data_IF_628839335095
#
_entry.id   IF_628839335095
#
_cell.length_a   1.000
_cell.length_b   1.000
_cell.length_c   1.000
_cell.angle_alpha   90.00
_cell.angle_beta   90.00
_cell.angle_gamma   90.00
#
_symmetry.space_group_name_H-M   'P 1'
#
loop_
_entity.id
_entity.type
_entity.pdbx_description
1 polymer ?
#
# COMPACT_ATOMS: atom_id res chain seq x y z
N UNK A 1 10.23 13.66 -1.39
CA UNK A 1 10.52 12.55 -0.66
C UNK A 1 11.45 12.68 0.41
N UNK A 2 11.06 11.48 1.50
CA UNK A 2 13.06 11.42 2.16
C UNK A 2 13.46 9.77 2.12
N UNK A 3 14.27 9.46 1.79
CA UNK A 3 14.54 7.87 1.93
C UNK A 3 14.30 7.56 3.19
N UNK A 4 13.81 6.17 3.42
CA UNK A 4 13.39 5.08 4.48
C UNK A 4 13.71 4.03 4.71
N UNK A 5 14.29 3.55 6.05
CA UNK A 5 14.95 2.17 5.98
C UNK A 5 13.71 1.51 6.57
N UNK A 6 13.71 0.19 5.97
CA UNK A 6 12.67 -0.50 6.23
C UNK A 6 13.26 -1.92 6.68
N UNK A 7 11.81 -2.55 8.08
CA UNK A 7 12.36 -3.99 8.62
C UNK A 7 14.05 -4.15 9.01
N UNK A 8 14.45 -2.95 9.91
CA UNK A 8 15.45 -2.98 10.78
C UNK A 8 16.43 -2.40 9.57
N UNK A 9 16.70 -1.41 8.31
CA UNK A 9 17.15 -1.43 7.34
C UNK A 9 17.73 -2.38 5.77
N UNK A 10 17.13 -3.59 6.08
CA UNK A 10 17.54 -4.68 5.60
C UNK A 10 16.68 -4.33 4.26
N UNK A 11 15.92 -3.23 4.07
CA UNK A 11 15.17 -2.88 2.35
C UNK A 11 15.10 -1.20 2.97
N UNK A 12 15.10 -0.40 1.67
CA UNK A 12 14.81 0.80 2.14
C UNK A 12 13.66 0.94 0.46
N UNK A 13 13.10 2.30 1.00
CA UNK A 13 12.29 3.03 -0.31
C UNK A 13 12.75 4.62 -0.04
N UNK A 14 11.32 5.39 -0.77
CA UNK A 14 10.86 6.90 -0.26
C UNK A 14 9.91 6.68 -0.14
N UNK A 15 9.36 7.78 0.57
CA UNK A 15 8.21 8.12 0.86
C UNK A 15 7.98 9.91 1.02
N UNK A 16 6.92 10.35 1.10
CA UNK A 16 6.84 11.30 1.27
C UNK A 16 6.45 12.10 3.00
N UNK A 17 7.30 13.24 2.63
CA UNK A 17 8.27 13.94 4.19
C UNK A 17 7.38 14.27 4.89
N UNK A 18 5.64 14.21 4.81
CA UNK A 18 4.54 14.50 5.45
C UNK A 18 4.40 13.27 6.51
N UNK A 19 4.57 12.03 5.84
CA UNK A 19 4.28 10.39 6.79
C UNK A 19 5.09 10.68 8.15
N UNK A 20 4.36 10.06 9.09
CA UNK A 20 4.50 9.78 10.10
C UNK A 20 5.01 8.39 10.52
N UNK A 21 5.73 7.52 10.69
CA UNK A 21 6.38 6.27 11.43
C UNK A 21 5.19 5.92 12.21
N UNK A 22 4.09 4.78 11.57
CA UNK A 22 3.19 4.52 12.90
C UNK A 22 3.88 3.53 14.11
N UNK A 23 4.47 3.00 13.67
CA UNK A 23 5.19 1.95 14.85
C UNK A 23 6.38 3.05 16.21
N UNK A 24 6.42 4.34 15.86
CA UNK A 24 6.71 5.47 16.60
C UNK A 24 5.91 5.47 18.00
N UNK A 25 4.41 5.24 17.96
CA UNK A 25 3.07 5.55 18.37
C UNK A 25 2.32 4.06 18.83
N UNK A 26 2.31 3.14 18.01
CA UNK A 26 1.90 1.35 18.21
C UNK A 26 2.65 0.59 17.86
N UNK A 27 2.34 -0.57 18.80
CA UNK A 27 3.08 -1.81 17.70
C UNK A 27 2.44 -2.23 16.36
N UNK A 28 2.97 -2.56 15.32
CA UNK A 28 2.92 -2.67 14.34
C UNK A 28 3.32 -4.14 13.82
N UNK A 29 2.68 -5.28 13.10
CA UNK A 29 3.44 -6.37 12.81
C UNK A 29 5.13 -6.14 12.26
N UNK A 30 6.14 -7.56 12.27
CA UNK A 30 7.18 -7.42 12.35
C UNK A 30 7.25 -7.46 10.46
N UNK A 31 6.37 -7.80 10.05
CA UNK A 31 6.06 -7.79 8.67
C UNK A 31 5.74 -6.72 7.64
N UNK A 32 5.41 -5.62 8.48
CA UNK A 32 4.98 -4.68 8.20
C UNK A 32 5.54 -3.10 8.70
N UNK A 33 5.35 -1.89 7.66
CA UNK A 33 6.11 -1.23 7.97
C UNK A 33 4.65 0.15 7.53
N UNK A 34 4.24 0.71 8.24
CA UNK A 34 3.23 1.42 8.17
C UNK A 34 3.44 3.26 8.57
N UNK A 35 3.04 3.82 7.77
CA UNK A 35 3.54 5.45 7.58
C UNK A 35 2.19 5.76 7.32
N UNK A 36 1.62 7.06 8.06
CA UNK A 36 0.37 7.65 7.91
C UNK A 36 0.61 9.64 8.03
N UNK A 37 -0.03 10.25 7.00
CA UNK A 37 -0.03 11.43 6.82
C UNK A 37 -1.17 11.89 7.56
N UNK A 38 -1.13 13.02 8.30
CA UNK A 38 -1.88 13.74 9.46
C UNK A 38 -2.93 14.63 8.66
N UNK A 39 -1.95 14.76 7.85
CA UNK A 39 -2.99 15.90 6.67
C UNK A 39 -4.25 15.69 6.02
N UNK A 40 -3.87 14.68 5.07
CA UNK A 40 -4.80 13.71 3.78
C UNK A 40 -5.04 12.97 4.47
N UNK A 41 -4.83 12.40 5.75
CA UNK A 41 -5.47 10.66 6.72
C UNK A 41 -5.07 9.56 5.58
N UNK A 42 -3.90 9.85 4.81
CA UNK A 42 -3.53 8.91 3.39
C UNK A 42 -2.58 7.76 4.73
N UNK A 43 -2.72 6.75 4.36
CA UNK A 43 -1.39 5.58 4.64
C UNK A 43 -0.96 4.53 3.93
N UNK A 44 0.45 4.05 3.82
CA UNK A 44 0.79 3.73 2.73
C UNK A 44 1.86 2.60 3.88
N UNK A 45 1.32 1.54 3.20
CA UNK A 45 1.95 0.31 4.29
C UNK A 45 2.44 -0.48 3.08
N UNK A 46 3.35 -0.89 3.59
CA UNK A 46 4.47 -2.20 3.18
C UNK A 46 4.49 -3.66 3.56
N UNK A 47 3.75 -4.05 3.49
CA UNK A 47 4.06 -5.67 3.66
C UNK A 47 4.38 -6.64 3.16
N UNK A 48 5.31 -7.46 3.77
CA UNK A 48 5.97 -9.05 3.05
C UNK A 48 5.17 -10.15 3.69
N UNK A 49 4.83 -10.75 2.48
CA UNK A 49 4.01 -11.66 2.32
C UNK A 49 4.63 -12.97 1.72
N UNK A 50 4.28 -14.27 1.85
CA UNK A 50 4.17 -15.54 1.37
C UNK A 50 3.65 -15.29 0.29
N UNK A 51 4.81 -15.57 -1.26
CA UNK A 51 4.28 -16.16 -2.70
C UNK A 51 3.05 -16.36 -2.73
N UNK A 52 1.99 -16.10 -3.11
CA UNK A 52 0.84 -16.58 -3.34
C UNK A 52 0.84 -17.51 -5.20
N UNK A 53 0.44 -18.74 -4.73
CA UNK A 53 0.31 -19.75 -6.10
C UNK A 53 0.08 -19.10 -7.24
N UNK A 54 -1.17 -18.29 -7.12
CA UNK A 54 -1.77 -17.30 -8.74
C UNK A 54 -0.29 -16.92 -9.69
N UNK A 55 -0.56 -17.18 -10.89
CA UNK A 55 0.17 -16.00 -11.85
C UNK A 55 0.03 -14.68 -11.88
N UNK A 56 1.06 -13.72 -12.06
CA UNK A 56 0.51 -12.34 -12.78
C UNK A 56 -0.73 -11.43 -12.17
N UNK A 57 -1.17 -11.41 -13.15
CA UNK A 57 -2.64 -10.50 -13.14
C UNK A 57 -3.21 -11.19 -11.75
N UNK A 58 -3.47 -12.32 -11.73
CA UNK A 58 -4.37 -13.10 -11.02
C UNK A 58 -3.85 -12.99 -9.13
N UNK A 59 -2.65 -13.20 -9.39
CA UNK A 59 -1.97 -12.76 -8.18
C UNK A 59 -2.27 -11.07 -7.34
N UNK A 60 -2.52 -10.20 -8.11
CA UNK A 60 -2.50 -8.97 -8.16
C UNK A 60 -3.76 -8.73 -7.54
N UNK A 61 -4.70 -9.28 -8.26
CA UNK A 61 -6.34 -9.67 -7.82
C UNK A 61 -6.80 -9.85 -7.00
N UNK A 62 -6.09 -11.12 -6.41
CA UNK A 62 -6.03 -12.04 -5.23
C UNK A 62 -5.56 -10.97 -3.50
N UNK A 63 -4.59 -10.27 -4.20
CA UNK A 63 -4.48 -9.49 -2.92
C UNK A 63 -4.64 -8.22 -2.67
N UNK A 64 -5.50 -7.71 -3.70
CA UNK A 64 -6.12 -6.51 -3.91
C UNK A 64 -8.18 -7.08 -2.75
N UNK A 65 -8.15 -8.52 -3.28
CA UNK A 65 -9.39 -8.88 -2.26
C UNK A 65 -8.83 -9.04 -1.19
N UNK A 66 -7.61 -9.99 -1.02
CA UNK A 66 -7.13 -9.91 0.73
C UNK A 66 -7.44 -8.79 1.28
N UNK A 67 -7.02 -7.59 0.91
CA UNK A 67 -7.12 -6.64 1.43
C UNK A 67 -8.51 -6.04 1.85
N UNK A 68 -9.12 -6.04 0.75
CA UNK A 68 -10.95 -5.92 1.46
C UNK A 68 -11.28 -6.62 2.71
N UNK A 69 -11.20 -7.70 2.11
CA UNK A 69 -11.74 -9.10 3.07
C UNK A 69 -10.89 -8.50 4.75
N UNK A 70 -9.68 -7.97 4.19
CA UNK A 70 -8.94 -7.96 6.11
C UNK A 70 -8.99 -6.27 6.57
N UNK A 71 -10.30 -5.19 5.41
CA UNK A 71 -10.86 -4.28 6.12
C UNK A 71 -12.45 -4.63 6.37
N UNK A 72 -12.61 -5.48 5.98
CA UNK A 72 -13.90 -6.16 6.16
C UNK A 72 -14.91 -4.80 5.59
N UNK A 73 -14.81 -4.81 4.24
CA UNK A 73 -15.20 -3.93 2.70
C UNK A 73 -16.00 -4.65 2.70
N UNK A 74 -17.61 -3.72 3.14
CA UNK A 74 -18.86 -4.16 2.30
C UNK A 74 -18.93 -4.67 0.78
N UNK A 75 -18.27 -3.65 0.29
CA UNK A 75 -17.91 -3.87 -1.35
C UNK A 75 -16.49 -3.35 -1.42
N UNK A 76 -16.07 -4.16 -2.77
CA UNK A 76 -14.87 -3.42 -3.59
C UNK A 76 -15.18 -3.85 -5.12
N UNK A 77 -14.54 -2.39 -6.00
CA UNK A 77 -14.55 -2.66 -6.75
C UNK A 77 -12.87 -2.42 -7.86
N UNK A 78 -12.43 -3.02 -8.43
CA UNK A 78 -11.09 -2.54 -9.37
C UNK A 78 -11.54 -1.95 -10.83
N UNK A 79 -10.72 -0.40 -10.93
CA UNK A 79 -10.87 0.19 -11.83
C UNK A 79 -10.00 -0.01 -12.76
N UNK A 80 -8.77 -0.60 -12.24
CA UNK A 80 -7.47 -0.70 -13.27
C UNK A 80 -6.27 -2.12 -12.73
N UNK A 81 -5.65 -3.06 -13.59
CA UNK A 81 -4.43 -3.53 -13.17
C UNK A 81 -4.18 -3.40 -14.47
N UNK A 82 -2.50 -3.14 -14.10
CA UNK A 82 -1.58 -2.64 -14.71
C UNK A 82 -0.25 -3.23 -14.70
N UNK A 83 0.48 -4.12 -15.92
CA UNK A 83 1.59 -3.92 -15.73
C UNK A 83 2.73 -3.51 -15.96
N UNK A 84 3.59 -3.32 -15.07
CA UNK A 84 5.08 -2.24 -15.68
C UNK A 84 6.68 -3.24 -15.33
N UNK A 85 7.01 -2.90 -16.72
CA UNK A 85 8.33 -4.15 -16.62
C UNK A 85 9.66 -3.18 -15.49
N UNK A 86 9.90 -3.90 -15.25
CA UNK A 86 10.67 -4.23 -13.55
C UNK A 86 12.01 -3.15 -13.94
N UNK A 87 12.36 -3.10 -14.98
CA UNK A 87 13.51 -2.11 -15.21
C UNK A 87 12.79 -0.75 -15.30
N UNK A 88 11.40 -0.21 -15.70
CA UNK A 88 10.49 0.97 -15.02
C UNK A 88 10.37 1.13 -13.69
N UNK A 89 9.73 0.27 -13.48
CA UNK A 89 8.89 -0.07 -12.28
C UNK A 89 9.54 -0.01 -11.23
N UNK A 90 10.60 -0.57 -10.64
CA UNK A 90 11.50 -1.03 -10.12
C UNK A 90 12.97 -1.42 -10.22
N UNK A 91 13.88 -0.50 -10.50
CA UNK A 91 14.96 -0.51 -11.42
C UNK A 91 16.12 -0.61 -10.46
N UNK A 92 16.23 -0.88 -8.94
CA UNK A 92 17.01 -1.57 -8.18
C UNK A 92 16.87 -2.84 -7.45
N UNK A 93 15.77 -3.70 -8.20
CA UNK A 93 14.88 -5.02 -7.46
C UNK A 93 15.96 -5.87 -8.82
N UNK A 94 15.99 -7.58 -8.55
CA UNK A 94 16.20 -8.09 -10.02
C UNK A 94 15.18 -8.14 -11.23
N UNK A 95 16.34 -8.26 -12.05
CA UNK A 95 15.48 -8.55 -13.21
C UNK A 95 14.46 -9.45 -13.31
N UNK A 96 13.82 -10.60 -12.75
CA UNK A 96 13.37 -11.66 -12.53
C UNK A 96 11.40 -11.33 -11.84
N UNK A 97 12.27 -9.67 -11.00
CA UNK A 97 11.05 -9.55 -10.07
C UNK A 97 9.66 -9.18 -10.97
N UNK A 98 8.39 -9.34 -10.96
CA UNK A 98 7.23 -8.85 -11.54
C UNK A 98 6.50 -7.67 -10.82
N UNK A 99 5.85 -7.00 -11.16
CA UNK A 99 5.40 -5.51 -10.54
C UNK A 99 4.04 -5.43 -11.14
N UNK A 100 3.05 -5.25 -10.51
CA UNK A 100 1.75 -4.70 -11.17
C UNK A 100 1.20 -3.97 -10.10
N UNK A 101 0.28 -3.04 -11.10
CA UNK A 101 -0.36 -1.98 -9.93
C UNK A 101 -1.98 -2.29 -9.81
N UNK A 102 -2.43 -2.25 -8.86
CA UNK A 102 -4.02 -2.32 -8.91
C UNK A 102 -4.70 -1.11 -8.23
N UNK A 103 -5.58 -0.21 -8.74
CA UNK A 103 -6.45 0.41 -8.83
C UNK A 103 -8.02 0.42 -8.52
N UNK A 104 -8.39 0.55 -6.81
CA UNK A 104 -9.80 0.11 -6.65
C UNK A 104 -10.14 1.23 -5.79
N UNK A 105 -11.32 0.84 -5.56
CA UNK A 105 -12.26 1.49 -4.53
C UNK A 105 -12.79 0.36 -3.24
N UNK A 106 -12.55 0.84 -2.15
CA UNK A 106 -13.26 -0.15 -0.92
C UNK A 106 -14.15 0.60 -0.57
N UNK A 107 -15.40 0.20 0.12
CA UNK A 107 -16.78 0.60 0.88
C UNK A 107 -16.22 -0.50 2.46
N UNK A 108 -15.82 0.52 3.13
CA UNK A 108 -15.60 -0.25 4.31
C UNK A 108 -16.79 0.45 5.53
N UNK A 109 -17.92 -0.11 5.94
CA UNK A 109 -18.55 0.28 7.00
C UNK A 109 -18.36 0.18 8.85
N UNK A 110 -18.29 1.19 9.44
CA UNK A 110 -17.52 0.54 10.15
C UNK A 110 -18.70 0.33 11.44
N UNK A 111 -18.47 -0.66 12.29
CA UNK A 111 -19.41 -1.71 12.50
C UNK A 111 -20.80 -0.74 13.30
N UNK A 112 -22.10 -0.86 13.10
CA UNK A 112 -23.32 -0.43 13.62
C UNK A 112 -24.11 1.17 12.80
N UNK A 113 -22.84 1.55 11.93
CA UNK A 113 -23.32 2.96 11.47
C UNK A 113 -23.71 2.73 9.92
N UNK A 114 -24.37 3.32 9.53
CA UNK A 114 -25.05 3.60 8.16
C UNK A 114 -23.90 4.60 7.24
N UNK A 115 -23.02 4.85 8.05
CA UNK A 115 -21.88 5.38 7.62
C UNK A 115 -20.58 4.84 6.83
N UNK A 116 -21.28 4.65 5.53
CA UNK A 116 -19.70 3.93 4.42
C UNK A 116 -18.54 5.20 4.20
N UNK A 117 -17.31 4.42 4.64
CA UNK A 117 -16.09 5.38 4.73
C UNK A 117 -15.99 5.13 3.20
N UNK A 118 -15.62 5.71 2.09
CA UNK A 118 -15.14 5.33 0.42
C UNK A 118 -13.56 5.44 0.63
N UNK A 119 -12.96 4.82 0.36
CA UNK A 119 -11.36 4.41 0.39
C UNK A 119 -11.38 4.06 -1.28
N UNK A 120 -10.32 5.13 -1.73
CA UNK A 120 -8.92 4.39 -2.73
C UNK A 120 -8.53 4.24 -2.79
N UNK A 121 -8.38 2.41 -3.51
CA UNK A 121 -6.82 2.15 -2.97
C UNK A 121 -6.12 1.62 -4.31
N UNK A 122 -5.19 2.14 -3.74
CA UNK A 122 -3.96 1.81 -4.74
C UNK A 122 -2.29 0.83 -4.44
N UNK A 123 -2.31 -0.21 -5.13
CA UNK A 123 -1.57 -1.42 -4.63
C UNK A 123 -0.98 -1.64 -5.50
N UNK A 124 1.09 -1.80 -4.99
CA UNK A 124 1.38 -2.31 -5.94
C UNK A 124 1.87 -3.78 -5.48
N UNK A 125 2.26 -5.10 -6.43
CA UNK A 125 2.32 -5.99 -5.93
C UNK A 125 4.17 -6.43 -6.39
N UNK A 126 4.66 -6.08 -5.95
CA UNK A 126 6.10 -6.26 -6.24
C UNK A 126 6.85 -7.99 -5.68
N UNK A 127 6.34 -8.88 -6.78
CA UNK A 127 6.92 -10.53 -6.23
C UNK A 127 8.43 -10.84 -6.84
N UNK A 128 9.21 -10.93 -5.42
CA UNK A 128 10.78 -11.31 -5.54
C UNK A 128 10.95 -12.79 -5.36
N UNK A 129 10.83 -13.51 -6.98
CA UNK A 129 11.19 -14.25 -7.43
C UNK A 129 11.90 -15.43 -6.71
N UNK A 130 13.48 -15.00 -6.66
CA UNK A 130 14.21 -15.66 -6.12
C UNK A 130 13.67 -16.10 -4.56
N UNK A 131 13.03 -15.55 -3.71
CA UNK A 131 13.02 -15.66 -2.25
C UNK A 131 11.40 -15.61 -1.80
N UNK A 132 10.76 -16.21 -3.20
CA UNK A 132 9.43 -16.35 -2.81
C UNK A 132 8.36 -15.66 -1.94
N UNK A 133 8.63 -14.20 -2.17
CA UNK A 133 8.29 -13.50 -1.25
C UNK A 133 7.41 -12.25 -2.61
N UNK A 134 5.74 -12.16 -1.85
CA UNK A 134 5.25 -10.93 -2.43
C UNK A 134 5.44 -9.63 -1.79
N UNK A 135 6.13 -8.80 -2.39
CA UNK A 135 6.02 -7.30 -0.99
C UNK A 135 4.79 -6.34 -1.92
N UNK A 136 3.74 -6.29 -0.66
CA UNK A 136 2.88 -5.40 -1.00
C UNK A 136 2.77 -4.02 -0.62
N UNK A 137 2.72 -3.27 -1.47
CA UNK A 137 2.85 -1.98 -1.12
C UNK A 137 1.05 -1.45 -1.29
N UNK A 138 0.65 -0.51 -0.54
CA UNK A 138 -0.78 -0.11 -0.50
C UNK A 138 -0.85 1.03 0.14
N UNK A 139 -1.23 1.49 -0.92
CA UNK A 139 -1.70 3.46 -0.47
C UNK A 139 -3.33 3.31 -0.39
N UNK A 140 -4.01 3.57 0.90
CA UNK A 140 -5.45 4.17 1.19
C UNK A 140 -5.38 5.52 1.19
N UNK A 141 -6.32 5.98 0.71
CA UNK A 141 -7.38 7.40 0.17
C UNK A 141 -8.38 7.97 0.86
N UNK A 142 -8.50 7.76 1.93
CA UNK A 142 -9.83 8.49 2.74
C UNK A 142 -10.57 9.49 1.04
N UNK A 143 -11.37 9.29 0.63
CA UNK A 143 -12.38 9.93 -0.57
C UNK A 143 -13.89 10.44 0.13
N UNK A 144 -14.52 9.88 1.03
CA UNK A 144 -15.14 10.53 1.90
C UNK A 144 -15.74 9.90 3.21
N UNK A 145 -15.51 10.42 4.20
CA UNK A 145 -15.70 10.34 5.46
C UNK A 145 -17.00 10.11 5.87
N UNK A 146 -17.55 9.31 6.16
CA UNK A 146 -19.81 9.79 6.52
C UNK A 146 -19.23 11.23 7.88
N UNK A 147 -20.48 12.38 7.67
CA UNK A 147 -20.44 12.93 8.57
C UNK A 147 -21.28 12.45 10.05
N UNK A 148 -21.00 11.27 10.60
CA UNK A 148 -21.58 10.97 11.72
C UNK A 148 -19.86 9.62 12.40
N UNK A 149 -19.14 10.12 11.58
CA UNK A 149 -17.70 9.49 12.21
C UNK A 149 -16.92 9.95 13.09
N UNK A 150 -16.68 9.46 14.28
CA UNK A 150 -16.07 10.51 15.43
C UNK A 150 -15.15 10.99 15.10
N UNK A 151 -14.32 10.75 13.76
CA UNK A 151 -13.28 11.35 12.93
C UNK A 151 -13.45 12.94 12.53
N UNK A 152 -14.61 13.20 12.88
CA UNK A 152 -15.43 14.73 11.63
C UNK A 152 -14.50 15.91 12.58
N UNK A 153 -14.49 15.99 14.03
CA UNK A 153 -13.29 17.28 14.49
C UNK A 153 -12.36 17.43 13.47
N UNK A 154 -11.54 17.04 12.65
CA UNK A 154 -10.47 17.83 12.00
C UNK A 154 -10.60 17.53 10.35
N UNK A 155 -11.44 17.07 10.09
CA UNK A 155 -12.58 17.09 8.70
C UNK A 155 -12.18 18.15 7.26
N UNK A 156 -12.19 19.11 8.03
CA UNK A 156 -12.68 20.02 6.83
C UNK A 156 -11.17 21.07 6.44
N UNK A 157 -10.25 20.29 6.30
CA UNK A 157 -9.42 20.91 5.41
C UNK A 157 -8.22 19.15 4.98
N UNK A 158 -8.81 17.92 4.72
CA UNK A 158 -8.76 16.91 3.47
C UNK A 158 -8.03 17.76 2.21
N UNK A 159 -7.17 18.05 1.72
CA UNK A 159 -7.02 18.15 0.55
C UNK A 159 -7.16 17.06 -0.01
N UNK A 160 -7.92 17.01 -1.18
CA UNK A 160 -8.00 15.74 -2.47
C UNK A 160 -6.93 15.85 -3.05
N UNK A 161 -6.33 14.59 -3.06
CA UNK A 161 -5.08 14.13 -4.00
C UNK A 161 -6.33 14.16 -4.98
N UNK A 162 -5.56 14.29 -6.39
CA UNK A 162 -5.68 13.90 -7.71
C UNK A 162 -5.18 12.59 -7.47
N UNK A 163 -6.05 11.70 -8.38
CA UNK A 163 -5.71 9.85 -8.67
C UNK A 163 -4.45 9.98 -9.23
N UNK A 164 -3.89 11.15 -10.76
CA UNK A 164 -2.59 10.74 -10.49
C UNK A 164 -1.79 10.84 -10.29
N UNK A 165 -1.91 11.67 -8.89
CA UNK A 165 -0.71 11.75 -8.02
C UNK A 165 -0.58 11.18 -6.76
N UNK A 166 -1.96 10.48 -6.93
CA UNK A 166 -1.55 9.55 -5.58
C UNK A 166 -1.30 7.66 -6.54
N UNK A 167 -1.07 7.53 -7.61
CA UNK A 167 -0.61 6.63 -8.47
C UNK A 167 0.77 7.04 -8.66
N UNK A 168 1.12 8.54 -9.34
CA UNK A 168 2.81 8.83 -9.44
C UNK A 168 3.57 8.48 -7.70
N UNK A 169 2.67 8.65 -6.56
CA UNK A 169 3.57 8.46 -5.21
C UNK A 169 3.88 6.88 -5.63
N UNK A 170 2.70 6.12 -5.21
CA UNK A 170 3.33 4.49 -5.42
C UNK A 170 4.32 4.23 -6.30
N UNK A 171 4.41 4.31 -7.38
CA UNK A 171 5.53 4.45 -8.68
C UNK A 171 6.34 4.92 -8.04
N UNK A 172 6.19 5.72 -7.34
CA UNK A 172 7.72 6.43 -6.97
C UNK A 172 8.51 6.00 -5.57
N UNK A 173 7.31 5.20 -4.76
CA UNK A 173 8.01 3.98 -3.76
C UNK A 173 8.63 3.11 -3.92
N UNK A 174 7.69 2.77 -5.49
CA UNK A 174 8.30 0.93 -5.75
C UNK A 174 9.54 1.44 -6.76
N UNK A 175 9.60 2.46 -7.15
CA UNK A 175 10.82 2.89 -7.88
C UNK A 175 12.23 2.94 -7.40
N UNK A 176 11.97 3.68 -5.99
CA UNK A 176 12.64 3.64 -5.22
C UNK A 176 13.08 2.56 -4.34
N UNK A 177 12.63 1.79 -4.30
CA UNK A 177 12.77 0.49 -3.20
C UNK A 177 13.63 -0.81 -3.56
N UNK A 178 14.36 -1.02 -2.24
CA UNK A 178 15.60 -1.36 -2.84
C UNK A 178 15.57 -2.64 -1.75
N UNK A 179 16.43 -3.84 -1.98
CA UNK A 179 17.29 -4.71 -0.89
C UNK A 179 17.80 -4.41 -0.72
N UNK A 180 18.74 -4.38 0.39
CA UNK A 180 20.15 -3.86 0.98
C UNK A 180 20.46 -5.48 1.63
N UNK A 181 19.85 -6.49 2.39
CA UNK A 181 20.61 -7.03 3.20
C UNK A 181 19.26 -8.11 2.42
N UNK A 182 19.25 -9.52 2.20
CA UNK A 182 18.59 -10.15 1.09
C UNK A 182 18.63 -11.41 2.37
N UNK A 183 19.32 -11.58 3.24
CA UNK A 183 18.95 -12.30 4.67
C UNK A 183 17.66 -12.19 5.56
N UNK A 184 17.35 -11.06 5.13
CA UNK A 184 16.35 -11.02 5.41
C UNK A 184 14.85 -12.00 5.25
N UNK A 185 14.76 -12.18 4.10
CA UNK A 185 13.91 -13.64 3.55
C UNK A 185 14.58 -15.24 3.83
N UNK A 186 15.72 -15.31 4.86
CA UNK A 186 16.30 -16.57 5.06
C UNK A 186 15.62 -16.88 6.55
N UNK A 187 14.51 -16.91 6.31
CA UNK A 187 14.17 -17.87 7.61
C UNK A 187 13.21 -19.44 7.19
#
# INVERSE_FOLDING_TARGET
MNRQPLFGGAMSTTVKASYLDASQIRQIPDNQEVFIDMNTQQSLIIELLEKVEHLNEEAARFHFEQIAEHNHASSYSIKSVEHESVDVAAPHLPLDTTVYFVRGMQNVAKFNEEAVNHVELVVAIVRLNKVDTDVIISLNVPTQVAAESSEMKDINQIEASSVQAIVQEIKLVVASLQVNDWGLFAA
#
